data_IF_713340991762
#
_entry.id   IF_713340991762
#
_cell.length_a   1.000
_cell.length_b   1.000
_cell.length_c   1.000
_cell.angle_alpha   90.00
_cell.angle_beta   90.00
_cell.angle_gamma   90.00
#
_symmetry.space_group_name_H-M   'P 1'
#
loop_
_entity.id
_entity.type
_entity.pdbx_description
1 polymer ?
#
# COMPACT_ATOMS: atom_id res chain seq x y z
N UNK A 1 -0.67 -19.74 21.83
CA UNK A 1 -1.23 -19.09 20.27
C UNK A 1 -0.42 -19.54 19.91
N UNK A 2 0.09 -19.67 18.27
CA UNK A 2 1.03 -19.62 17.51
C UNK A 2 1.29 -18.71 17.32
N UNK A 3 2.83 -18.64 16.65
CA UNK A 3 3.37 -17.50 16.11
C UNK A 3 2.31 -16.64 14.91
N UNK A 4 1.78 -17.71 14.08
CA UNK A 4 0.95 -16.71 13.12
C UNK A 4 -0.03 -15.89 13.48
N UNK A 5 -0.91 -16.62 14.59
CA UNK A 5 -2.06 -15.89 15.16
C UNK A 5 -1.57 -14.73 15.77
N UNK A 6 -0.67 -15.10 16.47
CA UNK A 6 0.32 -13.62 16.98
C UNK A 6 1.09 -12.34 16.09
N UNK A 7 1.22 -12.82 14.92
CA UNK A 7 1.53 -11.84 14.18
C UNK A 7 0.60 -11.16 13.21
N UNK A 8 -0.58 -12.24 13.35
CA UNK A 8 -1.80 -11.89 12.45
C UNK A 8 -2.94 -10.91 13.17
N UNK A 9 -2.61 -10.56 14.92
CA UNK A 9 -3.36 -10.24 15.79
C UNK A 9 -2.24 -8.63 15.91
N UNK A 10 -1.14 -8.45 15.86
CA UNK A 10 -0.30 -7.53 15.74
C UNK A 10 -0.51 -6.81 14.65
N UNK A 11 -0.68 -7.47 13.30
CA UNK A 11 -1.07 -6.48 12.26
C UNK A 11 -2.24 -6.10 12.50
N UNK A 12 -3.31 -6.38 12.92
CA UNK A 12 -4.64 -6.00 12.64
C UNK A 12 -4.64 -4.58 13.50
N UNK A 13 -4.13 -4.77 15.02
CA UNK A 13 -3.30 -3.75 15.79
C UNK A 13 -3.02 -2.67 15.39
N UNK A 14 -1.71 -2.87 14.91
CA UNK A 14 -1.38 -1.46 13.91
C UNK A 14 -1.59 -1.28 12.77
N UNK A 15 -2.49 -2.06 11.65
CA UNK A 15 -2.96 -1.52 10.92
C UNK A 15 -4.65 -0.46 11.47
N UNK A 16 -5.25 -0.95 12.54
CA UNK A 16 -6.00 0.41 13.28
C UNK A 16 -4.97 1.44 13.52
N UNK A 17 -4.45 1.64 14.29
CA UNK A 17 -3.48 2.57 14.94
C UNK A 17 -2.99 3.36 13.61
N UNK A 18 -2.63 2.76 12.68
CA UNK A 18 -2.10 3.29 11.54
C UNK A 18 -2.89 4.10 10.57
N UNK A 19 -4.43 3.59 10.73
CA UNK A 19 -5.27 3.84 10.27
C UNK A 19 -6.24 5.67 10.86
N UNK A 20 -6.17 5.33 11.73
CA UNK A 20 -6.44 6.43 13.07
C UNK A 20 -5.01 7.97 12.86
N UNK A 21 -3.77 7.26 12.56
CA UNK A 21 -2.55 8.14 12.24
C UNK A 21 -3.07 9.21 10.80
N UNK A 22 -3.34 7.90 10.17
CA UNK A 22 -3.57 8.58 8.15
C UNK A 22 -5.01 9.42 8.39
N UNK A 23 -6.08 8.99 9.37
CA UNK A 23 -7.18 9.82 9.17
C UNK A 23 -7.00 11.22 9.86
N UNK A 24 -6.33 11.13 10.74
CA UNK A 24 -5.66 13.20 11.30
C UNK A 24 -4.45 13.18 10.53
N UNK A 25 -4.13 13.03 9.69
CA UNK A 25 -2.37 13.85 8.79
C UNK A 25 -3.27 13.93 7.21
N UNK A 26 -4.13 14.46 6.88
CA UNK A 26 -4.59 14.58 6.27
C UNK A 26 -4.22 15.06 4.78
N UNK A 27 -2.68 15.40 4.63
CA UNK A 27 -2.00 15.97 3.87
C UNK A 27 -1.54 15.25 2.60
N UNK A 28 -2.87 15.23 1.45
CA UNK A 28 -2.57 14.43 0.08
C UNK A 28 -1.91 15.70 -0.75
N UNK A 29 -0.94 16.22 -0.80
CA UNK A 29 -0.21 16.95 -1.62
C UNK A 29 0.55 16.88 -2.48
N UNK A 30 0.58 15.42 -3.36
CA UNK A 30 1.34 14.69 -4.13
C UNK A 30 0.63 14.23 -5.55
N UNK A 31 0.14 15.34 -6.48
CA UNK A 31 -0.69 14.72 -7.58
C UNK A 31 -0.36 14.27 -8.64
N UNK A 32 -0.91 12.47 -9.08
CA UNK A 32 -0.04 11.91 -9.83
C UNK A 32 -1.07 11.90 -11.34
N UNK A 33 -1.15 12.16 -12.17
CA UNK A 33 -1.40 12.09 -13.48
C UNK A 33 -1.23 10.55 -14.46
N UNK A 34 -1.94 9.34 -14.26
CA UNK A 34 -1.10 8.56 -14.64
C UNK A 34 -2.51 7.74 -15.94
N UNK A 35 -2.09 7.13 -17.13
CA UNK A 35 -3.10 6.16 -17.73
C UNK A 35 -3.34 5.10 -17.18
N UNK A 36 -4.80 4.79 -18.26
CA UNK A 36 -4.91 3.52 -17.07
C UNK A 36 -4.02 2.38 -17.73
N UNK A 37 -3.67 2.29 -18.37
CA UNK A 37 -2.47 1.53 -19.03
C UNK A 37 -2.03 1.14 -18.00
N UNK A 38 -0.84 2.48 -17.72
CA UNK A 38 0.01 2.39 -17.09
C UNK A 38 -0.52 1.78 -15.41
N UNK A 39 -1.18 2.39 -15.30
CA UNK A 39 -1.84 2.20 -13.47
C UNK A 39 -2.08 0.61 -13.50
N UNK A 40 -2.79 -0.21 -14.82
CA UNK A 40 -2.57 -1.69 -14.60
C UNK A 40 -1.09 -2.15 -14.27
N UNK A 41 0.31 -1.46 -14.83
CA UNK A 41 1.00 -2.41 -15.12
C UNK A 41 1.83 -1.98 -13.36
N UNK A 42 1.55 -0.91 -13.10
CA UNK A 42 1.90 -0.55 -11.54
C UNK A 42 1.46 -1.10 -10.73
N UNK A 43 0.06 -1.68 -11.09
CA UNK A 43 -0.87 -2.27 -10.06
C UNK A 43 -0.21 -3.51 -9.69
N UNK A 44 0.16 -4.46 -10.62
CA UNK A 44 0.89 -5.70 -10.63
C UNK A 44 1.89 -5.65 -9.78
N UNK A 45 2.78 -4.64 -9.73
CA UNK A 45 3.63 -4.77 -8.96
C UNK A 45 3.36 -3.94 -7.57
N UNK A 46 2.55 -3.28 -7.34
CA UNK A 46 1.93 -3.10 -6.39
C UNK A 46 1.20 -4.63 -5.32
N UNK A 47 0.66 -5.10 -6.18
CA UNK A 47 0.06 -6.19 -5.58
C UNK A 47 0.91 -7.75 -5.25
N UNK A 48 2.33 -7.35 -5.80
CA UNK A 48 3.30 -8.27 -5.90
C UNK A 48 3.90 -8.15 -4.64
N UNK A 49 4.22 -6.86 -4.16
CA UNK A 49 5.30 -6.37 -2.97
C UNK A 49 4.31 -6.77 -1.85
N UNK A 50 2.74 -6.75 -2.02
CA UNK A 50 2.32 -6.77 -0.87
C UNK A 50 2.00 -8.08 -0.30
N UNK A 51 2.11 -9.33 -1.56
CA UNK A 51 1.95 -10.40 -1.66
C UNK A 51 3.54 -11.14 -0.26
N UNK A 52 4.46 -10.39 -1.33
CA UNK A 52 6.13 -10.51 -0.97
C UNK A 52 5.95 -9.95 0.19
N UNK A 53 5.50 -9.06 1.09
CA UNK A 53 5.55 -8.78 2.60
C UNK A 53 5.06 -9.58 3.67
N UNK A 54 3.78 -10.27 2.96
CA UNK A 54 2.80 -10.55 3.67
C UNK A 54 3.44 -12.10 4.07
N UNK A 55 4.16 -12.78 3.26
CA UNK A 55 4.74 -13.67 2.87
C UNK A 55 5.76 -13.63 4.20
N UNK A 56 6.94 -12.83 3.91
CA UNK A 56 8.07 -12.56 4.66
C UNK A 56 7.63 -12.48 6.19
N UNK A 57 6.61 -11.61 6.44
CA UNK A 57 5.75 -11.42 7.85
C UNK A 57 5.67 -12.88 8.38
N UNK A 58 5.09 -14.19 7.67
CA UNK A 58 4.75 -15.28 7.95
C UNK A 58 5.37 -16.52 8.08
N UNK A 59 7.05 -15.78 7.54
CA UNK A 59 7.84 -17.11 7.06
C UNK A 59 9.02 -16.74 7.66
N UNK A 60 9.51 -15.83 8.37
CA UNK A 60 10.47 -15.67 8.86
C UNK A 60 10.57 -15.45 10.34
N UNK A 61 10.84 -16.59 11.44
CA UNK A 61 11.09 -16.88 12.23
C UNK A 61 11.64 -16.10 13.53
N UNK A 62 12.44 -15.59 12.85
CA UNK A 62 14.11 -14.64 13.44
C UNK A 62 13.76 -13.32 13.69
N UNK A 63 12.78 -12.67 12.86
CA UNK A 63 11.91 -11.64 12.68
C UNK A 63 11.62 -10.81 14.04
N UNK A 64 12.70 -9.32 14.73
CA UNK A 64 12.07 -8.80 15.84
C UNK A 64 10.68 -8.21 15.48
N UNK A 65 9.81 -8.07 16.51
CA UNK A 65 8.68 -7.08 17.09
C UNK A 65 9.42 -5.63 15.98
N UNK A 66 10.46 -5.02 16.14
CA UNK A 66 10.09 -3.72 15.76
C UNK A 66 10.85 -4.15 14.02
N UNK A 67 11.37 -4.95 13.75
CA UNK A 67 11.57 -5.28 12.26
C UNK A 67 10.21 -5.47 11.49
N UNK A 68 9.50 -6.65 12.48
CA UNK A 68 7.93 -7.00 12.12
C UNK A 68 7.03 -5.26 11.30
N UNK A 69 7.25 -4.39 12.57
CA UNK A 69 6.53 -3.21 13.04
C UNK A 69 6.72 -2.27 11.74
N UNK A 70 7.86 -2.44 11.43
CA UNK A 70 8.39 -1.69 10.21
C UNK A 70 8.19 -2.06 8.77
N UNK A 71 7.68 -3.52 8.23
CA UNK A 71 7.24 -3.74 7.36
C UNK A 71 5.85 -4.26 7.39
N UNK A 72 5.05 -3.97 8.29
CA UNK A 72 3.31 -3.85 8.81
C UNK A 72 3.50 -2.66 8.26
N UNK A 73 4.14 -1.58 8.23
CA UNK A 73 3.67 -0.06 8.61
C UNK A 73 4.50 -0.28 6.92
N UNK A 74 5.12 -0.37 6.30
CA UNK A 74 5.48 -0.61 5.02
C UNK A 74 4.38 -1.20 3.92
N UNK A 75 4.26 -2.54 4.43
CA UNK A 75 2.89 -3.00 3.47
C UNK A 75 1.76 -2.38 3.90
N UNK A 76 1.47 -1.65 5.24
CA UNK A 76 -0.31 -0.82 4.64
C UNK A 76 -0.10 0.46 4.08
N UNK A 77 1.28 0.99 3.81
CA UNK A 77 1.38 2.21 2.73
C UNK A 77 1.31 1.52 1.44
N UNK A 78 1.86 0.61 1.38
CA UNK A 78 1.86 -0.46 0.06
C UNK A 78 0.12 -0.64 -0.62
N UNK A 79 -0.52 -0.93 1.19
CA UNK A 79 -2.06 -1.24 0.51
C UNK A 79 -3.18 -0.32 0.06
N UNK A 80 -2.40 1.23 0.45
CA UNK A 80 -3.02 2.29 0.66
C UNK A 80 -2.60 3.06 -1.04
N UNK A 81 -1.48 2.95 -1.35
CA UNK A 81 -1.53 2.95 -2.46
C UNK A 81 -1.88 2.17 -3.78
N UNK A 82 -2.28 0.62 -3.43
CA UNK A 82 -3.12 -0.02 -4.45
C UNK A 82 -4.80 0.34 -4.69
N UNK A 83 -5.47 0.55 -3.04
CA UNK A 83 -6.17 0.97 -3.22
C UNK A 83 -6.75 2.12 -4.26
N UNK A 84 -5.89 3.37 -3.79
CA UNK A 84 -6.49 4.94 -4.74
C UNK A 84 -5.66 4.25 -6.29
N UNK A 85 -4.90 3.59 -6.87
CA UNK A 85 -4.92 2.67 -7.82
C UNK A 85 -5.85 2.49 -8.23
N UNK A 86 -6.58 1.12 -7.97
CA UNK A 86 -7.83 0.58 -8.11
C UNK A 86 -9.05 1.52 -8.00
N UNK A 87 -9.32 2.27 -7.27
CA UNK A 87 -10.12 2.69 -7.60
C UNK A 87 -10.43 4.28 -8.38
N UNK A 88 -8.95 4.82 -8.65
CA UNK A 88 -9.10 5.28 -9.84
C UNK A 88 -9.27 5.35 -11.21
N UNK A 89 -8.67 3.95 -11.73
CA UNK A 89 -9.05 2.70 -12.26
C UNK A 89 -10.02 2.59 -12.92
N UNK A 90 -10.77 2.46 -11.72
CA UNK A 90 -12.13 1.66 -11.78
C UNK A 90 -13.05 2.98 -12.70
N UNK A 91 -12.75 4.02 -11.93
CA UNK A 91 -13.73 5.57 -11.95
C UNK A 91 -13.25 5.66 -13.46
N UNK A 92 -11.93 5.41 -14.24
CA UNK A 92 -12.06 6.55 -15.08
C UNK A 92 -12.44 5.18 -15.85
N UNK A 93 -12.40 3.79 -15.98
CA UNK A 93 -12.41 3.27 -17.08
C UNK A 93 -14.59 3.34 -17.55
N UNK A 94 -14.95 3.52 -16.33
CA UNK A 94 -16.68 3.41 -16.17
C UNK A 94 -16.66 5.26 -16.75
N UNK A 95 -16.03 5.76 -17.03
CA UNK A 95 -16.19 7.26 -17.65
C UNK A 95 -15.39 7.05 -18.93
N UNK A 96 -14.91 6.24 -19.07
CA UNK A 96 -14.58 5.71 -20.48
C UNK A 96 -12.90 6.43 -20.95
N UNK A 97 -12.66 7.29 -19.47
CA UNK A 97 -11.29 8.09 -19.52
C UNK A 97 -10.07 6.81 -19.70
N UNK A 98 -9.15 7.41 -20.73
CA UNK A 98 -7.66 7.38 -20.66
C UNK A 98 -6.71 7.30 -19.55
N UNK A 99 -6.62 8.31 -19.03
CA UNK A 99 -5.82 8.66 -17.66
C UNK A 99 -6.70 9.48 -16.33
N UNK A 100 -6.22 9.42 -15.40
CA UNK A 100 -6.93 9.75 -14.23
C UNK A 100 -5.99 10.00 -13.42
N UNK A 101 -6.08 11.09 -12.60
CA UNK A 101 -5.38 12.02 -11.69
C UNK A 101 -5.51 10.87 -9.54
N UNK A 102 -4.28 11.02 -9.11
CA UNK A 102 -4.35 10.48 -7.88
C UNK A 102 -3.76 11.39 -7.06
N UNK A 103 -4.48 11.51 -5.85
CA UNK A 103 -3.66 12.42 -4.60
C UNK A 103 -2.68 11.51 -3.34
N UNK A 104 -1.87 11.46 -3.91
CA UNK A 104 -0.96 10.69 -2.74
C UNK A 104 -0.42 11.79 -1.66
N UNK A 105 -0.30 10.82 -0.23
CA UNK A 105 0.50 11.60 1.37
C UNK A 105 1.72 11.50 0.62
N UNK A 106 2.64 11.92 1.47
CA UNK A 106 4.60 11.96 1.64
C UNK A 106 4.87 10.71 1.09
N UNK A 107 4.38 9.45 2.13
CA UNK A 107 4.36 8.20 1.96
C UNK A 107 4.48 7.66 0.92
N UNK A 108 3.27 7.55 0.62
CA UNK A 108 2.29 6.68 -0.51
C UNK A 108 2.97 7.24 -2.02
N UNK A 109 3.39 8.50 -1.86
CA UNK A 109 4.27 9.06 -3.14
C UNK A 109 5.11 8.64 -3.31
N UNK A 110 5.94 8.60 -2.15
CA UNK A 110 7.59 8.25 -2.27
C UNK A 110 7.15 6.37 -2.65
N UNK A 111 6.16 5.44 -2.39
CA UNK A 111 6.11 3.95 -2.77
C UNK A 111 5.57 4.18 -3.73
N UNK A 112 4.56 4.71 -4.55
CA UNK A 112 4.34 4.76 -6.21
C UNK A 112 5.73 5.22 -6.27
N UNK A 113 6.57 6.38 -6.52
CA UNK A 113 7.78 6.17 -7.12
C UNK A 113 8.27 5.02 -7.47
N UNK A 114 8.67 4.60 -6.31
CA UNK A 114 9.33 3.72 -6.24
C UNK A 114 9.13 2.41 -7.22
N UNK A 115 7.86 1.91 -7.06
CA UNK A 115 7.40 0.77 -7.04
C UNK A 115 7.13 1.12 -9.36
N UNK A 116 6.53 2.19 -9.89
CA UNK A 116 6.83 2.94 -10.69
C UNK A 116 7.74 2.66 -11.93
N UNK A 117 8.91 3.21 -11.20
CA UNK A 117 10.43 2.85 -11.35
C UNK A 117 10.91 1.67 -11.99
N UNK A 118 10.37 0.23 -11.42
CA UNK A 118 10.80 -1.02 -12.06
C UNK A 118 10.37 -1.38 -13.17
#
# INVERSE_FOLDING_TARGET
>A
MSRKENIEKNMEFLIKELQKEWDVSKETKHRVTISVKDARRVRIRVQQQIADMGEMLHSQSDMSFKESMKLCRANYVTLRVARKLIAGQNTAEAAGEAEYTIAFDKEEFSCFRKLAAE
#
